data_IF_943884908346
#
_entry.id   IF_943884908346
#
_cell.length_a   1.000
_cell.length_b   1.000
_cell.length_c   1.000
_cell.angle_alpha   90.00
_cell.angle_beta   90.00
_cell.angle_gamma   90.00
#
_symmetry.space_group_name_H-M   'P 1'
#
loop_
_entity.id
_entity.type
_entity.pdbx_description
1 polymer ?
#
# COMPACT_ATOMS: atom_id res chain seq x y z
N UNK A 1 -4.92 -16.08 21.18
CA UNK A 1 -5.66 -14.55 21.57
C UNK A 1 -4.57 -13.53 21.44
N UNK A 2 -5.16 -12.31 21.39
CA UNK A 2 -4.11 -10.87 21.80
C UNK A 2 -3.58 -10.80 23.22
N UNK A 3 -4.08 -11.44 24.18
CA UNK A 3 -3.75 -11.61 25.48
C UNK A 3 -2.43 -12.54 25.43
N UNK A 4 -1.82 -13.30 24.82
CA UNK A 4 -0.92 -14.26 24.43
C UNK A 4 0.06 -13.72 24.15
N UNK A 5 -0.08 -12.18 23.92
CA UNK A 5 1.20 -11.72 23.24
C UNK A 5 1.65 -10.78 24.17
N UNK A 6 3.14 -10.27 24.06
CA UNK A 6 2.85 -8.90 24.51
C UNK A 6 3.68 -7.94 23.69
N UNK A 7 2.30 -6.63 22.86
CA UNK A 7 3.15 -5.99 21.74
C UNK A 7 3.97 -4.98 22.34
N UNK A 8 4.93 -4.52 21.62
CA UNK A 8 5.76 -3.23 21.71
C UNK A 8 5.86 -2.95 20.23
N UNK A 9 5.24 -1.14 20.65
CA UNK A 9 4.94 -0.32 19.61
C UNK A 9 6.51 0.45 19.25
N UNK A 10 6.91 0.20 18.03
CA UNK A 10 8.21 0.37 17.74
C UNK A 10 8.53 1.43 16.43
N UNK A 11 8.92 2.64 16.53
CA UNK A 11 9.19 3.09 14.99
C UNK A 11 9.73 2.15 14.05
N UNK A 12 9.58 2.29 12.66
CA UNK A 12 10.01 1.27 11.67
C UNK A 12 11.39 1.89 11.72
N UNK A 13 11.93 2.87 11.67
CA UNK A 13 13.36 3.13 11.51
C UNK A 13 14.20 2.30 12.44
N UNK A 14 13.11 1.97 13.85
CA UNK A 14 14.44 0.70 15.37
C UNK A 14 13.52 -0.84 15.28
N UNK A 15 12.84 -1.12 13.93
CA UNK A 15 12.11 -1.95 14.16
C UNK A 15 13.30 -3.03 13.94
N UNK A 16 14.22 -3.55 12.54
CA UNK A 16 15.15 -4.04 12.65
C UNK A 16 16.09 -4.08 13.78
N UNK A 17 16.67 -3.27 14.76
CA UNK A 17 17.59 -3.00 15.67
C UNK A 17 16.77 -3.78 16.54
N UNK A 18 15.41 -3.69 17.29
CA UNK A 18 14.92 -3.77 18.04
C UNK A 18 14.65 -5.50 18.07
N UNK A 19 14.17 -6.32 16.61
CA UNK A 19 14.15 -6.99 16.34
C UNK A 19 15.68 -8.15 16.69
N UNK A 20 16.67 -7.53 16.72
CA UNK A 20 18.07 -7.99 17.38
C UNK A 20 18.39 -8.06 18.26
N UNK A 21 17.49 -8.14 19.47
CA UNK A 21 17.19 -7.71 21.02
C UNK A 21 16.80 -9.10 21.48
N UNK A 22 17.17 -9.72 22.49
CA UNK A 22 16.97 -11.48 22.66
C UNK A 22 15.54 -11.28 23.45
N UNK A 23 14.89 -9.87 23.41
CA UNK A 23 13.58 -9.58 24.00
C UNK A 23 12.50 -9.80 23.11
N UNK A 24 12.97 -9.65 21.75
CA UNK A 24 12.10 -9.97 21.04
C UNK A 24 11.87 -11.01 20.04
N UNK A 25 10.69 -11.56 19.91
CA UNK A 25 10.81 -13.00 19.62
C UNK A 25 10.40 -12.84 17.92
N UNK A 26 8.84 -12.12 17.72
CA UNK A 26 8.77 -11.73 16.85
C UNK A 26 8.40 -10.27 16.57
N UNK A 27 8.34 -9.90 14.57
CA UNK A 27 8.28 -8.61 14.22
C UNK A 27 7.47 -8.38 13.18
N UNK A 28 6.25 -7.73 12.65
CA UNK A 28 6.30 -7.11 11.86
C UNK A 28 6.52 -6.29 11.25
N UNK A 29 7.12 -5.95 9.53
CA UNK A 29 7.92 -4.98 8.87
C UNK A 29 7.50 -5.36 7.70
N UNK A 30 7.68 -3.94 7.05
CA UNK A 30 7.97 -4.40 5.35
C UNK A 30 9.36 -3.65 5.09
N UNK A 31 9.58 -3.72 3.49
CA UNK A 31 10.75 -3.78 3.54
C UNK A 31 11.42 -1.81 3.20
N UNK A 32 12.38 -1.33 4.00
CA UNK A 32 13.30 -2.39 3.98
C UNK A 32 13.80 -3.05 4.82
N UNK A 33 13.11 -2.55 5.87
CA UNK A 33 13.22 -3.33 7.31
C UNK A 33 13.24 -4.64 7.42
N UNK A 34 12.48 -5.08 6.58
CA UNK A 34 11.96 -6.38 6.22
C UNK A 34 13.18 -7.16 5.88
N UNK A 35 13.90 -7.09 4.75
CA UNK A 35 14.60 -7.43 4.19
C UNK A 35 15.91 -7.63 5.14
N UNK A 36 16.32 -6.55 6.33
CA UNK A 36 17.45 -6.54 6.78
C UNK A 36 17.27 -7.13 7.77
N UNK A 37 15.82 -7.64 8.67
CA UNK A 37 16.03 -8.63 9.17
C UNK A 37 15.80 -10.03 8.57
N UNK A 38 15.53 -10.50 7.84
CA UNK A 38 15.62 -11.70 6.87
C UNK A 38 17.47 -12.33 6.92
N UNK A 39 18.14 -10.85 6.66
CA UNK A 39 19.67 -11.68 7.04
C UNK A 39 19.65 -11.87 8.09
N UNK A 40 19.28 -12.13 9.12
CA UNK A 40 19.61 -12.24 10.49
C UNK A 40 19.34 -14.12 10.63
N UNK A 41 20.60 -14.76 10.99
CA UNK A 41 20.57 -16.13 10.91
C UNK A 41 19.58 -16.84 11.39
N UNK A 42 18.88 -16.77 12.74
CA UNK A 42 18.13 -17.00 13.20
C UNK A 42 16.41 -16.14 12.40
N UNK A 43 16.24 -15.86 11.69
CA UNK A 43 15.27 -15.07 11.16
C UNK A 43 14.97 -16.16 10.34
N UNK A 44 13.15 -16.20 10.41
CA UNK A 44 12.53 -17.30 9.80
C UNK A 44 11.11 -16.72 9.43
N UNK A 45 10.85 -16.17 7.53
CA UNK A 45 9.68 -15.59 7.60
C UNK A 45 8.35 -16.58 8.17
N UNK A 46 7.38 -16.13 8.85
CA UNK A 46 6.25 -16.97 9.37
C UNK A 46 5.04 -17.08 8.20
N UNK A 47 4.87 -15.75 7.91
CA UNK A 47 3.73 -14.69 7.41
C UNK A 47 4.25 -13.76 6.36
N UNK A 48 3.74 -13.54 4.81
CA UNK A 48 3.75 -12.36 4.15
C UNK A 48 2.63 -12.00 3.65
N UNK A 49 2.45 -10.97 3.24
CA UNK A 49 1.63 -10.33 2.48
C UNK A 49 1.38 -11.26 0.99
N UNK A 50 1.96 -11.85 0.61
CA UNK A 50 2.17 -12.93 -0.85
C UNK A 50 0.63 -13.89 0.03
N UNK A 51 0.77 -14.42 1.05
CA UNK A 51 -0.12 -15.11 1.86
C UNK A 51 -1.83 -14.91 1.62
N UNK A 52 -1.54 -13.33 1.53
CA UNK A 52 -2.97 -12.59 1.32
C UNK A 52 -3.25 -11.64 0.12
N UNK A 53 -2.96 -12.22 -0.91
CA UNK A 53 -2.86 -11.20 -2.23
C UNK A 53 -3.97 -10.24 -2.30
N UNK A 54 -4.14 -9.14 -2.16
CA UNK A 54 -5.09 -8.26 -2.73
C UNK A 54 -5.40 -7.30 -1.06
N UNK A 55 -5.27 -8.22 -0.01
CA UNK A 55 -5.57 -7.71 1.24
C UNK A 55 -4.81 -6.80 2.07
N UNK A 56 -3.55 -6.12 1.24
CA UNK A 56 -2.73 -5.01 1.27
C UNK A 56 -2.30 -4.38 0.61
N UNK A 57 -3.13 -3.19 0.00
CA UNK A 57 -3.11 -2.17 -0.89
C UNK A 57 -2.54 -0.43 -0.51
N UNK A 58 -1.65 -1.02 -0.87
CA UNK A 58 -0.68 1.03 -0.97
C UNK A 58 -1.23 1.94 -1.86
N UNK A 59 -1.91 3.07 -1.35
CA UNK A 59 -2.35 4.08 -2.33
C UNK A 59 -1.63 5.34 -2.53
N UNK A 60 -1.79 5.79 -3.55
CA UNK A 60 -1.71 7.34 -3.44
C UNK A 60 -2.65 8.53 -3.25
N UNK A 61 -2.84 9.18 -1.99
CA UNK A 61 -4.00 9.66 -1.33
C UNK A 61 -3.87 11.63 -1.58
N UNK A 62 -4.96 12.11 -2.26
CA UNK A 62 -4.98 12.96 -2.18
C UNK A 62 -6.13 13.73 -1.81
N UNK A 63 -6.08 14.96 -1.00
CA UNK A 63 -7.41 15.52 -0.40
C UNK A 63 -8.60 16.05 -1.44
N UNK A 64 -9.77 15.20 -1.00
CA UNK A 64 -10.81 16.13 -2.00
C UNK A 64 -11.31 17.48 -2.35
N UNK A 65 -10.38 17.99 -1.68
CA UNK A 65 -10.87 19.69 -2.21
C UNK A 65 -9.76 20.23 -3.30
N UNK A 66 -8.30 19.48 -2.69
CA UNK A 66 -7.55 19.94 -2.71
C UNK A 66 -7.22 19.25 -4.78
N UNK A 67 -8.18 17.99 -4.96
CA UNK A 67 -7.95 17.53 -6.66
C UNK A 67 -8.84 18.48 -7.25
N UNK A 68 -10.45 18.04 -6.50
CA UNK A 68 -10.99 19.27 -6.99
C UNK A 68 -11.02 20.96 -7.26
N UNK A 69 -9.84 20.97 -6.86
CA UNK A 69 -9.99 22.72 -7.52
C UNK A 69 -8.70 22.44 -8.15
N UNK A 70 -7.59 21.54 -8.21
CA UNK A 70 -6.56 21.82 -9.27
C UNK A 70 -6.95 19.65 -9.63
N UNK A 71 -7.88 19.76 -10.75
CA UNK A 71 -7.85 18.56 -11.63
C UNK A 71 -6.32 17.90 -12.51
N UNK A 72 -5.94 18.92 -12.47
CA UNK A 72 -4.69 18.45 -13.28
C UNK A 72 -3.39 18.20 -12.58
N UNK A 73 -3.46 18.20 -11.06
CA UNK A 73 -3.03 17.63 -10.40
C UNK A 73 -2.93 16.26 -10.64
N UNK A 74 -4.01 15.80 -10.48
CA UNK A 74 -4.31 14.04 -10.76
C UNK A 74 -3.67 13.30 -12.03
N UNK A 75 -3.80 14.56 -12.78
CA UNK A 75 -3.19 13.54 -14.26
C UNK A 75 -1.74 13.77 -13.98
N UNK A 76 -1.25 14.73 -13.29
CA UNK A 76 0.44 14.91 -13.20
C UNK A 76 0.96 13.50 -12.33
N UNK A 77 0.20 13.65 -11.22
CA UNK A 77 0.67 12.39 -10.18
C UNK A 77 -0.14 10.69 -10.85
N UNK A 78 -0.90 10.76 -11.84
CA UNK A 78 -0.89 9.47 -12.58
C UNK A 78 0.23 9.41 -13.53
N UNK A 79 0.45 10.74 -14.28
CA UNK A 79 1.63 10.53 -15.51
C UNK A 79 2.69 10.26 -15.05
N UNK A 80 3.19 10.73 -13.66
CA UNK A 80 4.27 10.60 -12.66
C UNK A 80 4.42 9.08 -12.50
N UNK A 81 3.28 8.46 -11.92
CA UNK A 81 3.04 7.05 -11.65
C UNK A 81 3.60 6.23 -12.59
N UNK A 82 2.70 6.53 -13.60
CA UNK A 82 2.96 5.34 -15.08
C UNK A 82 4.15 5.80 -15.65
N UNK A 83 4.94 6.94 -15.83
CA UNK A 83 5.98 7.09 -16.49
C UNK A 83 7.16 6.31 -15.51
N UNK A 84 7.63 6.94 -14.37
CA UNK A 84 7.99 6.08 -13.49
C UNK A 84 8.25 4.23 -13.60
N UNK A 85 7.02 3.73 -13.41
CA UNK A 85 6.57 2.12 -13.63
C UNK A 85 7.24 2.26 -14.77
N UNK A 86 6.81 2.79 -16.50
CA UNK A 86 7.41 2.12 -17.61
C UNK A 86 8.53 2.38 -17.09
N UNK A 87 9.35 3.14 -16.78
CA UNK A 87 10.72 3.81 -16.98
C UNK A 87 11.63 2.43 -16.27
N UNK A 88 11.32 2.03 -15.46
CA UNK A 88 11.67 1.14 -13.69
C UNK A 88 11.42 -0.10 -14.37
N UNK A 89 10.59 -0.80 -15.00
CA UNK A 89 10.50 -2.11 -15.91
C UNK A 89 11.14 -2.61 -16.89
N UNK A 90 12.02 -1.06 -17.70
CA UNK A 90 13.08 -1.25 -18.85
C UNK A 90 13.83 -2.70 -18.39
N UNK A 91 14.33 -3.38 -19.24
CA UNK A 91 15.01 -4.06 -19.40
C UNK A 91 16.78 -3.88 -20.09
N UNK A 92 17.01 -2.20 -19.53
CA UNK A 92 17.87 -1.88 -20.06
C UNK A 92 19.06 -1.12 -19.43
N UNK A 93 19.95 -0.45 -20.00
CA UNK A 93 20.60 0.80 -18.83
C UNK A 93 20.06 1.75 -18.40
N UNK A 94 18.68 2.35 -18.72
CA UNK A 94 18.07 3.53 -18.48
C UNK A 94 17.64 2.89 -17.52
N UNK A 95 16.76 1.78 -17.58
CA UNK A 95 15.69 1.07 -16.21
C UNK A 95 16.42 0.40 -15.20
N UNK A 96 17.73 0.34 -15.46
CA UNK A 96 18.50 0.16 -14.61
C UNK A 96 19.29 0.95 -13.47
N UNK A 97 19.51 2.18 -14.31
CA UNK A 97 20.47 3.14 -13.79
C UNK A 97 18.94 3.86 -12.83
N UNK A 98 17.52 3.83 -13.27
CA UNK A 98 16.38 4.45 -12.31
C UNK A 98 16.21 3.32 -11.22
N UNK A 99 16.26 2.18 -11.23
CA UNK A 99 16.33 1.19 -10.42
C UNK A 99 17.14 1.42 -9.64
N UNK A 100 18.93 1.95 -9.76
CA UNK A 100 19.83 1.87 -8.87
C UNK A 100 19.51 3.27 -8.18
N UNK A 101 18.83 4.61 -8.65
CA UNK A 101 18.51 5.64 -8.14
C UNK A 101 17.34 5.42 -7.35
N UNK A 102 16.37 4.79 -7.18
CA UNK A 102 15.31 4.69 -6.18
C UNK A 102 15.96 3.49 -5.35
N UNK A 103 16.98 2.66 -5.09
CA UNK A 103 17.64 1.83 -4.05
C UNK A 103 18.50 2.86 -3.63
N UNK A 104 18.98 4.06 -4.03
CA UNK A 104 20.04 5.04 -2.97
C UNK A 104 18.96 5.72 -1.95
N UNK A 105 17.86 6.03 -2.59
CA UNK A 105 16.60 7.00 -2.57
C UNK A 105 16.30 6.22 -0.87
N UNK A 106 16.13 4.96 -1.57
CA UNK A 106 15.47 3.99 -0.14
C UNK A 106 16.50 3.44 1.21
N UNK A 107 17.79 4.09 0.67
CA UNK A 107 18.83 3.95 1.83
C UNK A 107 19.39 2.12 1.80
N UNK A 108 19.29 1.48 0.17
CA UNK A 108 19.36 0.21 0.22
C UNK A 108 20.59 -0.12 -0.79
N UNK A 109 20.56 -1.24 -1.42
CA UNK A 109 21.62 -1.34 -2.32
C UNK A 109 20.64 -1.85 -3.37
N UNK A 110 20.94 -1.83 -5.20
CA UNK A 110 20.67 -2.65 -6.00
C UNK A 110 19.90 -3.71 -6.13
N UNK A 111 20.78 -4.83 -5.41
CA UNK A 111 20.51 -5.73 -5.16
C UNK A 111 19.23 -6.31 -4.25
N UNK A 112 19.31 -5.76 -3.35
CA UNK A 112 18.44 -6.07 -2.36
C UNK A 112 17.02 -5.42 -2.75
N UNK A 113 17.14 -3.87 -3.78
CA UNK A 113 16.31 -3.49 -3.71
C UNK A 113 15.25 -4.21 -5.22
N UNK A 114 15.99 -4.89 -6.35
CA UNK A 114 15.39 -5.67 -7.40
C UNK A 114 14.68 -7.00 -6.04
N UNK A 115 15.58 -7.58 -5.22
CA UNK A 115 14.97 -8.61 -4.47
C UNK A 115 13.54 -7.99 -3.98
N UNK A 116 13.44 -7.07 -3.68
CA UNK A 116 11.80 -6.08 -2.93
C UNK A 116 10.94 -5.66 -4.36
N UNK A 117 11.41 -5.54 -5.03
CA UNK A 117 10.37 -5.77 -6.26
C UNK A 117 9.92 -7.01 -7.22
N UNK A 118 11.06 -7.95 -6.76
CA UNK A 118 10.33 -9.18 -6.97
C UNK A 118 9.17 -8.95 -6.40
N UNK A 119 8.96 -9.26 -4.93
CA UNK A 119 8.01 -9.59 -4.08
C UNK A 119 6.51 -8.40 -4.22
N UNK A 120 6.85 -7.84 -5.05
CA UNK A 120 5.77 -5.91 -4.73
C UNK A 120 4.95 -6.13 -6.29
N UNK A 121 3.50 -6.46 -6.00
CA UNK A 121 2.61 -6.19 -7.11
C UNK A 121 2.90 -4.50 -7.55
N UNK A 122 2.64 -4.08 -8.37
CA UNK A 122 2.82 -2.93 -9.37
C UNK A 122 1.54 -3.24 -10.20
N UNK A 123 0.37 -2.04 -9.71
CA UNK A 123 -0.26 -1.57 -11.19
C UNK A 123 0.25 -0.64 -11.87
N UNK A 124 1.69 -1.15 -12.90
CA UNK A 124 1.79 -0.23 -13.76
C UNK A 124 1.46 -0.14 -15.25
N UNK A 125 0.43 -1.23 -14.93
CA UNK A 125 -0.47 -0.92 -16.56
C UNK A 125 -1.77 -0.01 -16.18
N UNK A 126 -1.99 1.13 -16.25
CA UNK A 126 -3.60 1.93 -15.94
C UNK A 126 -4.34 1.32 -16.50
N UNK A 127 -4.60 0.14 -17.11
CA UNK A 127 -5.99 -0.42 -17.22
C UNK A 127 -5.94 -1.64 -16.63
N UNK A 128 -4.97 -2.39 -15.97
CA UNK A 128 -4.94 -3.02 -15.04
C UNK A 128 -5.35 -2.49 -13.61
N UNK A 129 -4.92 -1.05 -12.98
CA UNK A 129 -5.30 -0.54 -11.73
C UNK A 129 -6.64 -0.21 -12.28
N UNK A 130 -7.32 0.37 -13.06
CA UNK A 130 -8.83 0.59 -13.47
C UNK A 130 -9.86 -0.59 -12.99
N UNK A 131 -9.36 -1.87 -13.78
CA UNK A 131 -10.11 -2.93 -13.48
C UNK A 131 -10.08 -3.91 -11.64
N UNK A 132 -8.80 -3.45 -11.26
CA UNK A 132 -8.68 -3.52 -9.59
C UNK A 132 -9.45 -2.58 -9.25
N UNK A 133 -9.62 -1.36 -9.07
CA UNK A 133 -10.28 -0.78 -8.37
C UNK A 133 -11.41 -0.58 -8.80
N UNK A 134 -12.31 -0.72 -9.99
CA UNK A 134 -13.96 -1.18 -10.18
C UNK A 134 -14.07 -2.79 -9.53
N UNK A 135 -13.69 -3.49 -9.28
CA UNK A 135 -13.65 -5.08 -9.11
C UNK A 135 -14.96 -5.25 -7.62
N UNK A 136 -15.11 -5.92 -7.92
CA UNK A 136 -16.65 -6.23 -6.91
C UNK A 136 -14.94 -6.94 -5.77
N UNK A 137 -14.22 -7.61 -6.01
CA UNK A 137 -13.43 -7.78 -4.67
C UNK A 137 -12.84 -6.81 -4.23
N UNK A 138 -12.76 -5.58 -4.52
CA UNK A 138 -11.96 -4.58 -3.62
C UNK A 138 -12.67 -4.57 -2.31
N UNK A 139 -14.28 -4.19 -3.07
CA UNK A 139 -15.12 -3.41 -1.86
C UNK A 139 -15.23 -4.45 -0.66
N UNK A 140 -15.34 -6.14 -1.03
CA UNK A 140 -15.02 -7.57 -0.28
C UNK A 140 -13.72 -7.54 0.63
N UNK A 141 -12.64 -6.70 0.36
CA UNK A 141 -11.70 -6.79 1.11
C UNK A 141 -11.63 -5.43 1.79
N UNK A 142 -12.29 -4.29 1.53
CA UNK A 142 -12.47 -3.62 2.33
C UNK A 142 -13.26 -3.42 3.21
N UNK A 143 -14.47 -4.00 3.10
CA UNK A 143 -15.54 -5.19 4.24
C UNK A 143 -14.70 -5.39 5.05
N UNK A 144 -13.66 -6.27 4.45
CA UNK A 144 -12.92 -7.41 6.03
C UNK A 144 -11.85 -6.18 6.87
N UNK A 145 -11.58 -5.57 5.94
CA UNK A 145 -10.01 -4.38 6.44
C UNK A 145 -11.06 -3.61 7.67
N UNK A 146 -12.89 -2.70 7.02
CA UNK A 146 -13.35 -2.28 8.31
C UNK A 146 -13.73 -3.11 9.31
N UNK A 147 -14.18 -4.50 9.22
CA UNK A 147 -14.70 -5.00 10.10
C UNK A 147 -13.83 -5.48 11.03
N UNK A 148 -12.82 -5.68 10.58
CA UNK A 148 -11.62 -6.12 11.45
C UNK A 148 -10.94 -4.92 12.15
N UNK A 149 -10.80 -4.03 11.33
CA UNK A 149 -9.92 -2.39 12.25
C UNK A 149 -11.05 -1.93 13.19
N UNK A 150 -12.58 -2.39 13.02
CA UNK A 150 -13.62 -1.72 14.48
C UNK A 150 -13.84 -2.97 15.53
N UNK A 151 -13.35 -4.14 15.25
CA UNK A 151 -13.61 -5.17 16.13
C UNK A 151 -12.33 -4.93 16.59
N UNK A 152 -10.70 -4.45 16.57
CA UNK A 152 -9.95 -4.29 16.90
C UNK A 152 -9.77 -3.37 17.61
N UNK A 153 -10.92 -1.79 17.53
CA UNK A 153 -10.86 -0.62 17.96
C UNK A 153 -10.40 0.29 17.01
N UNK A 154 -9.42 0.10 16.03
CA UNK A 154 -8.96 0.89 15.42
C UNK A 154 -9.18 2.53 14.94
N UNK A 155 -10.68 2.21 15.04
CA UNK A 155 -10.95 3.12 14.65
C UNK A 155 -11.78 4.42 16.20
N UNK A 156 -11.15 4.25 17.13
CA UNK A 156 -11.09 5.07 18.24
C UNK A 156 -12.14 4.30 19.18
N UNK A 157 -12.67 5.10 20.45
CA UNK A 157 -13.51 4.76 21.40
C UNK A 157 -14.87 5.60 20.83
N UNK A 158 -14.76 6.69 20.15
CA UNK A 158 -16.06 7.41 19.62
C UNK A 158 -16.98 6.65 18.39
N UNK A 159 -16.15 5.35 18.12
CA UNK A 159 -17.14 4.83 17.10
C UNK A 159 -17.86 3.74 17.42
N UNK A 160 -19.24 3.73 16.76
CA UNK A 160 -20.01 3.24 17.36
C UNK A 160 -20.43 1.49 16.77
N UNK A 161 -20.23 1.74 15.73
CA UNK A 161 -20.01 0.57 14.68
C UNK A 161 -19.14 0.52 13.87
N UNK A 162 -19.33 -0.22 12.59
CA UNK A 162 -17.88 -0.37 11.81
C UNK A 162 -18.22 0.14 10.64
N UNK A 163 -19.55 0.57 10.21
CA UNK A 163 -20.16 2.20 9.77
C UNK A 163 -19.71 3.06 9.96
N UNK A 164 -19.01 3.23 10.74
CA UNK A 164 -18.86 5.35 11.50
C UNK A 164 -18.26 6.15 10.13
N UNK A 165 -17.42 4.49 8.96
CA UNK A 165 -16.90 5.55 8.41
C UNK A 165 -17.42 4.69 7.04
N UNK A 166 -17.88 6.01 5.87
CA UNK A 166 -18.02 5.93 4.79
C UNK A 166 -16.77 5.93 3.60
N UNK A 167 -16.77 5.14 2.98
CA UNK A 167 -15.86 4.48 1.93
C UNK A 167 -16.55 4.59 0.36
N UNK A 168 -16.19 4.92 -0.94
CA UNK A 168 -16.79 5.07 -2.18
C UNK A 168 -16.14 4.48 -2.84
N UNK A 169 -16.46 4.05 -3.96
CA UNK A 169 -16.24 3.32 -4.86
C UNK A 169 -16.79 3.56 -6.94
N UNK A 170 -16.04 3.52 -7.69
CA UNK A 170 -16.57 3.41 -9.02
C UNK A 170 -17.50 3.01 -8.89
N UNK A 171 -18.77 3.26 -10.12
CA UNK A 171 -20.38 2.96 -9.90
C UNK A 171 -21.13 3.48 -8.74
N UNK A 172 -20.48 4.29 -7.83
CA UNK A 172 -21.86 5.19 -6.98
C UNK A 172 -21.62 4.06 -5.55
N UNK A 173 -20.70 3.00 -5.47
CA UNK A 173 -20.77 2.39 -4.66
C UNK A 173 -20.50 2.86 -3.40
N UNK A 174 -21.33 2.58 -2.14
CA UNK A 174 -20.77 3.01 -1.17
C UNK A 174 -20.69 1.99 0.30
N UNK A 175 -19.86 1.56 0.53
CA UNK A 175 -19.31 0.97 2.09
C UNK A 175 -19.61 1.61 3.46
N UNK A 176 -20.03 1.68 4.31
CA UNK A 176 -20.42 2.46 5.74
C UNK A 176 -21.25 3.58 5.25
N UNK A 177 -21.10 4.46 6.10
CA UNK A 177 -21.52 5.83 6.09
C UNK A 177 -21.62 6.51 4.65
N UNK A 178 -22.73 6.96 4.27
CA UNK A 178 -22.82 7.15 2.72
C UNK A 178 -23.07 9.10 3.25
N UNK A 179 -23.51 9.29 4.65
CA UNK A 179 -22.77 10.99 4.91
C UNK A 179 -21.78 10.96 5.49
N UNK A 180 -20.51 9.98 5.56
CA UNK A 180 -19.73 10.39 6.18
C UNK A 180 -18.42 9.98 5.22
N UNK A 181 -18.58 10.01 4.23
CA UNK A 181 -17.47 9.59 3.17
C UNK A 181 -16.37 10.27 3.16
N UNK A 182 -15.50 9.45 3.69
CA UNK A 182 -13.82 9.76 4.17
C UNK A 182 -12.57 9.30 3.13
N UNK A 183 -12.88 8.34 2.52
CA UNK A 183 -12.12 7.76 1.79
C UNK A 183 -12.58 7.28 0.38
N UNK A 184 -12.09 7.84 -1.22
CA UNK A 184 -12.93 7.23 -2.64
C UNK A 184 -11.93 6.57 -3.15
N UNK A 185 -12.45 5.89 -3.27
CA UNK A 185 -11.75 4.93 -4.80
C UNK A 185 -11.53 5.77 -5.72
N UNK A 186 -11.23 6.22 -6.43
CA UNK A 186 -11.48 7.25 -7.99
C UNK A 186 -10.34 7.06 -9.02
N UNK A 187 -11.49 6.41 -10.09
CA UNK A 187 -10.68 5.45 -11.26
C UNK A 187 -10.28 7.04 -12.42
N UNK A 188 -10.70 7.75 -11.90
CA UNK A 188 -10.77 9.10 -13.26
C UNK A 188 -9.37 9.29 -13.94
N UNK A 189 -8.31 9.26 -13.13
CA UNK A 189 -7.28 9.70 -13.37
C UNK A 189 -6.46 8.10 -14.18
N UNK A 190 -6.82 7.52 -13.74
CA UNK A 190 -5.95 5.76 -14.18
C UNK A 190 -6.29 5.68 -16.01
N UNK A 191 -7.90 5.74 -15.47
CA UNK A 191 -8.60 5.88 -16.83
C UNK A 191 -8.68 6.44 -17.87
N UNK A 192 -8.11 7.89 -17.82
CA UNK A 192 -7.58 8.67 -18.94
C UNK A 192 -5.92 8.58 -19.32
N UNK A 193 -5.03 7.96 -17.96
CA UNK A 193 -4.06 7.38 -18.28
C UNK A 193 -4.10 6.03 -19.60
N UNK A 194 -5.39 5.34 -19.44
CA UNK A 194 -4.79 4.27 -19.93
C UNK A 194 -5.87 4.50 -21.37
N UNK A 195 -6.66 5.43 -21.38
CA UNK A 195 -7.05 5.91 -22.82
C UNK A 195 -5.87 7.23 -23.45
N UNK A 196 -5.03 7.42 -23.13
CA UNK A 196 -3.95 8.19 -23.37
C UNK A 196 -3.93 9.76 -23.72
N UNK A 197 -4.78 10.11 -22.33
CA UNK A 197 -6.01 11.39 -22.59
C UNK A 197 -5.12 12.02 -20.99
N UNK A 198 -4.18 12.13 -20.24
CA UNK A 198 -3.30 12.57 -19.44
C UNK A 198 -2.65 13.98 -20.20
#
# INVERSE_FOLDING_TARGET
AMTDVNTVNTADADIAGAFSSPDVNAAVAWNPQLTTMKQAPQANLVFSSADIPGEIVDLLVVDTATISANPDLGKALAGIWYETTALMQQDNEEGAAARAAMAALAGTTPELFEGQLATTFLYSDPADAVAATSDAALIETMTRVRDFSFSQGLFGQGARSADAVGMSFPGGKTLGDESNVTLRFDETFMQMAADGAL
#
